data_IF_111012808649
#
_entry.id   IF_111012808649
#
_cell.length_a   1.000
_cell.length_b   1.000
_cell.length_c   1.000
_cell.angle_alpha   90.00
_cell.angle_beta   90.00
_cell.angle_gamma   90.00
#
_symmetry.space_group_name_H-M   'P 1'
#
loop_
_entity.id
_entity.type
_entity.pdbx_description
1 polymer ?
#
# COMPACT_ATOMS: atom_id res chain seq x y z
N UNK A 1 -9.50 1.81 -15.19
CA UNK A 1 -9.73 3.24 -15.81
C UNK A 1 -8.58 4.15 -15.98
N UNK A 2 -7.99 4.64 -17.57
CA UNK A 2 -7.29 5.68 -17.76
C UNK A 2 -8.04 6.64 -17.29
N UNK A 3 -7.27 6.99 -16.56
CA UNK A 3 -7.33 8.42 -16.31
C UNK A 3 -7.39 9.45 -17.27
N UNK A 4 -7.58 10.17 -17.87
CA UNK A 4 -7.39 11.19 -19.03
C UNK A 4 -6.33 11.76 -18.62
N UNK A 5 -5.22 11.71 -19.40
CA UNK A 5 -4.22 13.05 -19.00
C UNK A 5 -4.53 14.47 -19.15
N UNK A 6 -5.71 14.73 -20.22
CA UNK A 6 -6.49 16.12 -20.48
C UNK A 6 -7.39 16.21 -19.08
N UNK A 7 -7.23 15.57 -17.96
CA UNK A 7 -8.21 16.32 -17.00
C UNK A 7 -7.46 16.09 -15.87
N UNK A 8 -6.30 16.61 -15.94
CA UNK A 8 -5.53 17.08 -14.43
C UNK A 8 -5.63 19.08 -14.55
N UNK A 9 -5.93 19.60 -15.55
CA UNK A 9 -6.33 20.96 -15.58
C UNK A 9 -7.72 21.27 -14.98
N UNK A 10 -8.56 20.51 -14.92
CA UNK A 10 -9.89 20.93 -14.91
C UNK A 10 -10.23 20.27 -13.37
N UNK A 11 -9.30 19.63 -12.21
CA UNK A 11 -9.94 19.83 -10.86
C UNK A 11 -9.67 21.07 -10.11
N UNK A 12 -10.88 21.31 -9.32
CA UNK A 12 -11.33 22.57 -8.61
C UNK A 12 -10.02 22.39 -7.38
N UNK A 13 -9.04 23.84 -7.40
CA UNK A 13 -8.61 23.63 -6.31
C UNK A 13 -9.15 23.54 -4.85
N UNK A 14 -10.58 23.12 -4.92
CA UNK A 14 -11.36 22.63 -3.70
C UNK A 14 -11.45 21.08 -3.50
N UNK A 15 -10.75 20.34 -4.55
CA UNK A 15 -10.74 18.85 -4.50
C UNK A 15 -10.18 18.14 -3.30
N UNK A 16 -8.97 18.93 -2.68
CA UNK A 16 -8.44 18.09 -1.88
C UNK A 16 -7.92 19.20 -0.58
N UNK A 17 -8.84 19.00 0.23
CA UNK A 17 -8.65 18.52 2.07
C UNK A 17 -7.78 18.06 2.26
N UNK A 18 -6.36 17.64 2.53
CA UNK A 18 -5.33 17.23 2.67
C UNK A 18 -5.34 16.03 4.09
N UNK A 19 -4.85 14.71 4.69
CA UNK A 19 -4.36 14.50 5.55
C UNK A 19 -3.46 13.87 5.96
N UNK A 20 -2.91 14.29 7.12
CA UNK A 20 -1.65 13.77 7.75
C UNK A 20 -2.13 12.53 8.83
N UNK A 21 -2.22 11.59 8.21
CA UNK A 21 -2.32 10.45 8.91
C UNK A 21 -0.83 9.57 8.44
N UNK A 22 0.29 9.54 9.79
CA UNK A 22 1.65 8.75 9.09
C UNK A 22 1.33 7.90 7.79
N UNK A 23 2.02 8.70 6.74
CA UNK A 23 0.86 8.35 5.12
C UNK A 23 0.94 6.94 4.92
N UNK A 24 -0.17 6.70 5.61
CA UNK A 24 -0.87 5.04 5.12
C UNK A 24 -0.65 4.43 3.77
N UNK A 25 -0.36 5.13 2.20
CA UNK A 25 -0.27 5.03 1.47
C UNK A 25 1.02 5.70 0.50
N UNK A 26 1.58 7.33 0.72
CA UNK A 26 2.89 7.38 0.34
C UNK A 26 3.97 6.97 1.27
N UNK A 27 4.09 6.71 2.43
CA UNK A 27 4.96 6.43 3.15
C UNK A 27 5.30 4.51 3.02
N UNK A 28 4.62 4.04 1.93
CA UNK A 28 5.17 2.77 1.86
C UNK A 28 5.83 2.70 0.92
N UNK A 29 6.25 3.64 -0.21
CA UNK A 29 6.68 3.35 -1.40
C UNK A 29 8.20 4.44 -0.92
N UNK A 30 8.54 5.16 -0.03
CA UNK A 30 9.53 5.45 0.72
C UNK A 30 10.54 4.59 1.05
N UNK A 31 10.22 3.56 1.41
CA UNK A 31 11.79 2.41 1.67
C UNK A 31 11.88 1.99 0.32
N UNK A 32 11.27 1.63 -0.73
CA UNK A 32 11.21 1.58 -1.85
C UNK A 32 12.24 2.36 -2.50
N UNK A 33 12.03 3.64 -3.01
CA UNK A 33 12.75 4.46 -3.32
C UNK A 33 13.90 5.18 -2.53
N UNK A 34 14.26 4.90 -1.30
CA UNK A 34 15.39 4.73 -0.48
C UNK A 34 16.49 3.87 -0.92
N UNK A 35 15.96 2.27 -1.14
CA UNK A 35 16.35 0.97 -1.39
C UNK A 35 17.08 0.78 -3.07
N UNK A 36 16.03 1.98 -4.01
CA UNK A 36 16.14 2.00 -5.11
C UNK A 36 17.37 3.13 -5.55
N UNK A 37 17.88 3.81 -5.06
CA UNK A 37 18.66 5.16 -5.05
C UNK A 37 19.70 5.00 -4.24
N UNK A 38 19.78 4.21 -3.43
CA UNK A 38 21.25 3.82 -2.68
C UNK A 38 22.54 3.66 -3.34
N UNK A 39 22.69 3.18 -4.85
CA UNK A 39 23.82 3.59 -5.58
C UNK A 39 23.83 4.90 -6.21
N UNK A 40 23.72 5.83 -5.36
CA UNK A 40 23.55 7.56 -5.75
C UNK A 40 23.94 7.87 -4.53
N UNK A 41 24.55 7.29 -3.48
CA UNK A 41 24.72 7.58 -2.44
C UNK A 41 26.47 7.31 -1.83
N UNK A 42 27.36 8.20 -1.02
CA UNK A 42 28.78 7.83 -0.99
C UNK A 42 29.05 5.90 -0.43
N UNK A 43 30.34 6.36 -0.88
CA UNK A 43 30.61 4.48 -0.75
C UNK A 43 30.33 4.03 0.66
N UNK A 44 31.28 4.66 1.53
CA UNK A 44 31.06 4.82 3.15
C UNK A 44 29.30 4.49 2.96
N UNK A 45 28.33 5.02 2.89
CA UNK A 45 27.19 4.80 3.21
C UNK A 45 26.14 3.49 2.60
N UNK A 46 26.69 3.50 1.51
CA UNK A 46 26.62 2.25 0.82
C UNK A 46 26.91 0.94 1.27
N UNK A 47 28.22 1.07 2.47
CA UNK A 47 28.75 -0.11 2.70
C UNK A 47 28.10 -0.40 4.28
N UNK A 48 27.86 0.64 4.72
CA UNK A 48 27.20 0.73 5.96
C UNK A 48 25.73 0.21 5.57
N UNK A 49 24.89 0.68 4.81
CA UNK A 49 23.48 0.33 4.28
C UNK A 49 23.50 -1.41 4.48
N UNK A 50 24.84 -1.74 3.41
CA UNK A 50 24.54 -2.94 2.78
C UNK A 50 24.97 -3.70 3.75
N UNK A 51 25.98 -3.57 4.96
CA UNK A 51 25.99 -4.45 6.07
C UNK A 51 24.93 -4.46 7.14
N UNK A 52 24.16 -3.68 7.42
CA UNK A 52 22.75 -3.46 8.08
C UNK A 52 21.38 -4.30 7.36
N UNK A 53 20.41 -3.48 6.51
CA UNK A 53 19.58 -4.14 6.01
C UNK A 53 19.74 -5.61 5.41
N UNK A 54 18.86 -6.02 5.40
CA UNK A 54 18.52 -7.52 5.27
C UNK A 54 17.41 -7.98 4.62
N UNK A 55 16.04 -6.75 4.42
CA UNK A 55 14.90 -7.03 4.20
C UNK A 55 14.39 -5.50 3.41
N UNK A 56 13.80 -6.30 2.63
CA UNK A 56 12.43 -4.65 2.17
C UNK A 56 10.82 -5.23 1.85
N UNK A 57 10.72 -4.90 3.18
CA UNK A 57 9.02 -5.96 3.16
C UNK A 57 8.18 -4.58 2.81
N UNK A 58 7.31 -4.90 1.43
CA UNK A 58 6.22 -4.12 1.22
C UNK A 58 5.14 -4.49 1.82
N UNK A 59 4.64 -3.78 3.33
CA UNK A 59 3.48 -3.98 3.28
C UNK A 59 2.17 -3.49 2.84
N UNK A 60 1.13 -4.24 2.08
CA UNK A 60 -0.42 -3.82 1.47
C UNK A 60 0.10 -1.96 1.15
N UNK A 61 -0.02 -2.62 -0.33
CA UNK A 61 0.21 -1.38 -1.30
C UNK A 61 -0.72 -1.28 -2.54
N UNK A 62 -1.38 -0.66 -3.14
CA UNK A 62 -1.79 -0.71 -4.24
C UNK A 62 -1.40 -0.57 -5.45
N UNK A 63 -1.42 -0.87 -6.48
CA UNK A 63 -0.64 -1.07 -7.86
C UNK A 63 -0.01 0.33 -8.17
N UNK A 64 -1.00 1.62 -7.87
CA UNK A 64 -0.12 3.31 -8.43
C UNK A 64 0.44 3.41 -7.49
N UNK A 65 0.91 2.47 -6.25
CA UNK A 65 2.26 3.08 -5.46
C UNK A 65 3.31 2.18 -6.38
N UNK A 66 3.04 1.61 -7.16
CA UNK A 66 4.39 1.22 -7.58
C UNK A 66 4.49 2.12 -9.12
N UNK A 67 3.82 2.80 -9.61
CA UNK A 67 3.14 3.15 -11.34
C UNK A 67 2.59 2.02 -12.26
N UNK A 68 1.99 0.78 -11.22
CA UNK A 68 1.26 0.02 -11.92
C UNK A 68 -0.10 0.21 -12.02
N UNK A 69 -1.05 0.18 -13.47
CA UNK A 69 -2.27 0.39 -13.38
C UNK A 69 -3.45 -0.11 -12.06
N UNK A 70 -4.04 0.76 -11.81
CA UNK A 70 -5.50 0.42 -11.26
C UNK A 70 -6.66 -0.69 -11.98
N UNK A 71 -7.26 -1.74 -11.23
CA UNK A 71 -8.48 -2.35 -11.30
C UNK A 71 -9.50 -1.18 -12.07
N UNK A 72 -10.52 -1.75 -12.45
CA UNK A 72 -11.66 -0.96 -13.08
C UNK A 72 -12.53 -0.34 -11.81
N UNK A 73 -12.25 -1.66 -11.30
CA UNK A 73 -13.33 -1.52 -9.82
C UNK A 73 -12.92 -1.22 -8.91
N UNK A 74 -11.85 -0.43 -8.67
CA UNK A 74 -10.97 0.54 -7.99
C UNK A 74 -11.87 1.79 -7.20
N UNK A 75 -12.19 1.68 -5.60
CA UNK A 75 -13.47 2.16 -5.26
C UNK A 75 -12.18 3.07 -4.15
N UNK A 76 -12.86 4.28 -3.67
CA UNK A 76 -12.20 4.64 -2.71
C UNK A 76 -12.58 6.15 -2.24
N UNK A 77 -13.59 6.38 -1.14
CA UNK A 77 -14.40 7.18 -0.70
C UNK A 77 -13.87 8.97 -0.83
N UNK A 78 -12.88 8.60 -1.04
CA UNK A 78 -12.03 9.94 -1.32
C UNK A 78 -12.58 10.83 -2.36
N UNK A 79 -13.21 10.06 -3.86
CA UNK A 79 -13.30 10.55 -5.04
C UNK A 79 -14.85 10.05 -5.23
N UNK A 80 -15.91 9.62 -3.97
CA UNK A 80 -17.50 9.55 -4.28
C UNK A 80 -18.12 11.04 -4.28
N UNK A 81 -18.69 11.61 -5.02
CA UNK A 81 -19.26 12.49 -5.18
C UNK A 81 -20.33 12.24 -4.34
N UNK A 82 -20.82 11.46 -4.13
CA UNK A 82 -22.31 11.92 -2.83
C UNK A 82 -21.82 11.43 -1.57
N UNK A 83 -20.56 11.51 -1.41
CA UNK A 83 -19.99 11.76 -0.03
C UNK A 83 -19.79 13.14 0.16
N UNK A 84 -19.97 14.35 0.74
CA UNK A 84 -19.84 15.54 0.68
C UNK A 84 -18.24 15.50 1.50
N UNK A 85 -17.82 16.70 1.00
CA UNK A 85 -15.94 16.75 0.50
C UNK A 85 -15.65 16.44 2.20
N UNK A 86 -16.12 17.22 3.27
CA UNK A 86 -16.04 17.73 4.58
C UNK A 86 -16.37 16.15 5.56
N UNK A 87 -16.41 15.13 4.46
CA UNK A 87 -16.38 13.59 5.25
C UNK A 87 -15.80 12.91 4.76
N UNK A 88 -15.44 12.85 3.34
CA UNK A 88 -14.77 11.57 2.49
C UNK A 88 -13.25 11.45 3.54
N UNK A 89 -12.84 12.71 3.99
CA UNK A 89 -11.40 11.93 5.03
C UNK A 89 -12.06 10.55 5.88
N UNK A 90 -13.26 11.19 6.80
CA UNK A 90 -13.91 10.21 7.74
C UNK A 90 -14.06 9.05 7.27
N UNK A 91 -14.99 8.83 5.76
CA UNK A 91 -15.41 7.52 5.07
C UNK A 91 -13.95 7.03 5.25
N UNK A 92 -13.18 7.38 4.25
CA UNK A 92 -11.93 6.85 4.03
C UNK A 92 -11.01 5.94 5.37
N UNK A 93 -10.97 7.07 6.30
CA UNK A 93 -10.04 5.71 7.32
C UNK A 93 -11.27 5.53 7.68
N UNK A 94 -12.67 5.28 8.02
CA UNK A 94 -13.31 3.92 8.03
C UNK A 94 -13.65 2.93 7.07
N UNK A 95 -13.31 3.04 5.81
CA UNK A 95 -13.14 1.85 4.58
C UNK A 95 -11.75 1.64 4.71
N UNK A 96 -10.98 2.36 5.18
CA UNK A 96 -9.33 1.74 5.13
C UNK A 96 -9.06 1.14 6.22
N UNK A 97 -9.69 1.58 7.35
CA UNK A 97 -9.63 0.36 8.70
C UNK A 97 -10.33 -0.59 8.70
N UNK A 98 -11.26 -1.11 7.81
CA UNK A 98 -12.65 -2.00 7.52
C UNK A 98 -12.25 -3.51 7.28
N UNK A 99 -12.82 -4.46 7.81
CA UNK A 99 -12.54 -5.85 7.78
C UNK A 99 -13.10 -6.41 6.36
N UNK A 100 -12.82 -6.57 4.80
CA UNK A 100 -13.48 -7.35 3.70
C UNK A 100 -13.49 -8.66 3.77
N UNK A 101 -14.96 -8.94 3.53
CA UNK A 101 -15.01 -10.23 3.11
C UNK A 101 -14.75 -10.68 1.46
N UNK A 102 -13.68 -10.92 0.73
CA UNK A 102 -13.57 -11.11 -0.52
C UNK A 102 -14.21 -12.69 -0.26
N UNK A 103 -14.37 -12.67 -2.24
CA UNK A 103 -14.79 -14.20 -2.11
C UNK A 103 -16.40 -14.37 -1.47
N UNK A 104 -17.56 -13.48 -3.04
CA UNK A 104 -18.81 -13.70 -1.51
C UNK A 104 -18.98 -15.35 -2.18
N UNK A 105 -18.50 -16.28 -3.06
CA UNK A 105 -18.59 -17.77 -2.88
C UNK A 105 -18.28 -19.00 -2.00
N UNK A 106 -17.52 -17.91 -0.73
CA UNK A 106 -17.16 -18.47 0.30
C UNK A 106 -15.97 -19.74 0.45
N UNK A 107 -15.31 -19.49 -0.68
CA UNK A 107 -14.33 -20.16 -1.07
C UNK A 107 -12.94 -19.63 0.05
N UNK A 108 -12.14 -20.45 0.30
CA UNK A 108 -10.54 -19.76 1.28
C UNK A 108 -9.75 -19.13 0.21
N UNK A 109 -10.23 -17.73 0.20
CA UNK A 109 -9.00 -16.64 -0.29
C UNK A 109 -7.58 -17.08 0.39
N UNK A 110 -6.66 -17.78 -0.76
CA UNK A 110 -5.28 -17.85 -0.51
C UNK A 110 -4.75 -17.20 -1.94
N UNK A 111 -2.88 -17.17 -1.44
CA UNK A 111 -2.05 -16.76 -2.57
C UNK A 111 -2.53 -17.87 -4.31
N UNK A 112 -2.62 -18.89 -3.87
CA UNK A 112 -3.33 -20.02 -5.33
C UNK A 112 -5.06 -19.39 -5.95
N UNK A 113 -5.11 -18.05 -5.35
CA UNK A 113 -6.84 -17.85 -6.11
C UNK A 113 -6.41 -17.16 -7.28
N UNK A 114 -7.21 -17.52 -8.30
CA UNK A 114 -7.02 -16.83 -9.24
C UNK A 114 -6.78 -15.05 -9.33
N UNK A 115 -6.67 -14.47 -10.01
CA UNK A 115 -6.21 -13.10 -9.92
C UNK A 115 -7.61 -12.36 -11.09
N UNK A 116 -8.79 -12.17 -9.76
CA UNK A 116 -10.22 -11.80 -10.80
C UNK A 116 -10.53 -10.75 -9.96
N UNK A 117 -10.02 -9.19 -10.41
CA UNK A 117 -10.90 -8.11 -9.63
C UNK A 117 -12.20 -7.93 -9.23
N UNK A 118 -12.76 -8.96 -9.72
CA UNK A 118 -14.57 -9.41 -9.54
C UNK A 118 -14.87 -10.32 -8.16
N UNK A 119 -13.55 -11.12 -7.59
CA UNK A 119 -14.04 -11.48 -6.85
C UNK A 119 -13.42 -10.91 -5.18
N UNK A 120 -13.30 -9.79 -5.82
CA UNK A 120 -12.63 -9.04 -3.86
C UNK A 120 -13.91 -7.89 -4.00
N UNK A 121 -14.03 -7.64 -2.84
CA UNK A 121 -14.67 -6.68 -2.20
C UNK A 121 -14.13 -5.33 -2.07
N UNK A 122 -14.86 -4.18 -2.64
CA UNK A 122 -14.00 -3.01 -2.69
C UNK A 122 -14.94 -1.84 -2.17
N UNK A 123 -15.62 -1.82 -1.67
CA UNK A 123 -16.90 -1.05 -0.83
C UNK A 123 -16.97 -1.46 0.23
N UNK A 124 -18.02 -2.72 0.69
CA UNK A 124 -18.08 -2.94 1.96
C UNK A 124 -17.38 -3.75 2.61
N UNK A 125 -16.79 -3.28 3.33
CA UNK A 125 -16.58 -3.94 5.03
C UNK A 125 -17.72 -4.78 5.47
N UNK A 126 -16.85 -5.93 5.81
CA UNK A 126 -17.45 -7.05 7.05
C UNK A 126 -18.34 -6.33 8.04
N UNK A 127 -19.04 -7.34 8.99
CA UNK A 127 -19.58 -6.84 10.06
C UNK A 127 -18.92 -6.66 11.27
N UNK A 128 -17.54 -7.00 11.18
CA UNK A 128 -16.71 -6.75 11.99
C UNK A 128 -16.01 -4.80 12.35
N UNK A 129 -16.17 -4.48 13.30
CA UNK A 129 -15.62 -3.19 13.62
C UNK A 129 -14.19 -2.77 12.66
N UNK A 130 -14.48 -1.70 12.02
CA UNK A 130 -13.12 -1.30 11.79
C UNK A 130 -12.26 -0.56 12.62
N UNK A 131 -11.08 -1.01 12.40
CA UNK A 131 -9.90 -0.99 13.62
C UNK A 131 -9.84 0.48 14.14
N UNK A 132 -10.34 1.73 13.07
CA UNK A 132 -10.64 3.27 13.73
C UNK A 132 -11.43 3.53 14.94
N UNK A 133 -12.44 2.57 14.99
CA UNK A 133 -13.49 2.71 16.23
C UNK A 133 -12.76 2.21 17.71
N UNK A 134 -11.86 1.16 17.52
CA UNK A 134 -11.07 0.85 18.54
C UNK A 134 -10.00 1.41 19.12
N UNK A 135 -9.55 2.59 18.76
CA UNK A 135 -8.54 3.58 18.92
C UNK A 135 -9.55 4.64 19.77
N UNK A 136 -8.63 4.78 20.81
CA UNK A 136 -9.37 5.63 22.10
C UNK A 136 -9.71 6.96 21.17
N UNK A 137 -10.66 7.50 21.44
CA UNK A 137 -10.94 9.23 21.05
C UNK A 137 -9.69 10.20 21.13
N UNK A 138 -9.30 9.99 22.24
CA UNK A 138 -8.08 11.17 23.23
C UNK A 138 -6.63 10.93 22.08
N UNK A 139 -6.75 10.05 21.91
CA UNK A 139 -5.12 9.27 20.95
C UNK A 139 -5.17 9.42 19.82
N UNK A 140 -6.82 8.73 18.81
CA UNK A 140 -7.39 9.12 17.73
C UNK A 140 -7.10 10.61 17.33
N UNK A 141 -7.53 11.59 17.83
CA UNK A 141 -7.09 13.32 18.22
C UNK A 141 -5.71 13.53 17.52
N UNK A 142 -4.71 13.04 18.51
CA UNK A 142 -3.98 13.30 18.44
C UNK A 142 -2.54 13.04 17.22
N UNK A 143 -3.58 11.69 16.46
CA UNK A 143 -2.70 11.00 15.26
C UNK A 143 -3.59 11.66 13.84
N UNK A 144 -4.44 12.05 14.34
CA UNK A 144 -5.63 12.32 12.45
C UNK A 144 -5.75 13.84 12.91
N UNK A 145 -5.41 14.83 11.57
CA UNK A 145 -5.87 16.18 11.35
C UNK A 145 -6.59 15.90 9.96
N UNK A 146 -7.98 16.57 10.41
CA UNK A 146 -9.29 16.77 9.49
C UNK A 146 -9.31 18.07 8.94
N UNK A 147 -9.83 18.49 8.07
CA UNK A 147 -10.00 19.88 7.68
C UNK A 147 -9.29 20.33 6.76
N UNK A 148 -9.04 21.75 7.10
CA UNK A 148 -8.09 22.54 5.99
C UNK A 148 -6.81 22.46 6.11
N UNK A 149 -6.65 22.40 7.90
CA UNK A 149 -5.34 22.33 8.08
C UNK A 149 -4.31 20.97 8.11
N UNK A 150 -5.17 19.57 7.50
CA UNK A 150 -5.02 18.72 7.13
C UNK A 150 -3.90 18.14 5.80
N UNK A 151 -2.81 17.47 5.64
CA UNK A 151 -1.52 17.51 4.94
C UNK A 151 -1.55 16.03 3.92
N UNK A 152 -1.22 15.29 3.03
CA UNK A 152 -1.37 14.01 2.57
C UNK A 152 -0.65 13.71 1.27
N UNK A 153 0.03 12.56 1.71
CA UNK A 153 1.47 12.91 0.32
C UNK A 153 0.61 11.96 -0.96
N UNK A 154 -0.72 11.79 -1.07
CA UNK A 154 -1.67 11.25 -1.84
C UNK A 154 -1.06 11.51 -3.54
N UNK A 155 -0.43 13.25 -3.67
CA UNK A 155 -0.27 13.70 -4.98
C UNK A 155 0.96 12.46 -5.30
N UNK A 156 2.16 12.84 -4.25
CA UNK A 156 3.27 11.36 -4.76
C UNK A 156 2.32 10.18 -5.50
N UNK A 157 1.58 9.63 -4.97
CA UNK A 157 0.95 8.56 -5.08
C UNK A 157 0.80 9.09 -7.22
N UNK A 158 0.13 9.98 -7.39
CA UNK A 158 -0.33 9.93 -8.88
C UNK A 158 0.65 11.02 -9.59
N UNK A 159 1.52 11.92 -9.03
CA UNK A 159 2.44 12.36 -10.08
C UNK A 159 4.04 11.43 -10.31
N UNK A 160 4.00 10.60 -9.40
CA UNK A 160 5.11 10.20 -9.98
C UNK A 160 5.24 8.35 -9.85
N UNK A 161 4.29 8.25 -10.70
CA UNK A 161 4.05 6.92 -10.74
C UNK A 161 5.45 6.32 -11.23
N UNK A 162 5.60 6.97 -12.61
CA UNK A 162 7.04 6.54 -13.51
C UNK A 162 8.29 6.42 -12.62
N UNK A 163 8.56 6.93 -11.50
CA UNK A 163 9.41 6.95 -10.40
C UNK A 163 8.95 5.99 -9.49
N UNK A 164 8.08 5.57 -9.28
CA UNK A 164 7.77 4.61 -8.49
C UNK A 164 8.20 3.33 -9.09
N UNK A 165 7.88 3.21 -10.22
CA UNK A 165 7.59 2.11 -11.34
C UNK A 165 8.96 2.02 -11.61
N UNK A 166 10.00 3.10 -12.29
CA UNK A 166 11.61 3.04 -12.17
C UNK A 166 12.16 2.32 -10.74
N UNK A 167 11.80 2.53 -9.29
CA UNK A 167 12.10 2.14 -8.17
C UNK A 167 12.09 0.70 -8.01
N UNK A 168 10.55 0.37 -7.78
CA UNK A 168 10.17 -0.85 -8.35
C UNK A 168 11.43 -1.64 -8.96
N UNK A 169 11.43 -1.83 -10.40
CA UNK A 169 12.16 -2.01 -10.94
C UNK A 169 14.19 -2.40 -10.79
N UNK A 170 14.23 -1.23 -9.85
CA UNK A 170 15.57 -1.17 -9.50
C UNK A 170 15.69 -1.92 -8.30
N UNK A 171 15.01 -1.91 -7.93
CA UNK A 171 14.87 -2.90 -6.42
C UNK A 171 14.70 -4.44 -6.53
N UNK A 172 14.12 -4.71 -7.34
CA UNK A 172 14.18 -6.01 -7.47
C UNK A 172 15.19 -6.45 -8.35
N UNK A 173 15.87 -5.82 -9.41
CA UNK A 173 16.67 -5.92 -10.90
C UNK A 173 17.80 -5.48 -11.09
N UNK A 174 18.02 -4.34 -10.54
CA UNK A 174 18.96 -3.54 -10.65
C UNK A 174 20.47 -4.34 -10.10
N UNK A 175 21.36 -4.46 -10.74
CA UNK A 175 22.83 -5.00 -10.25
C UNK A 175 23.49 -4.07 -9.26
N UNK A 176 23.34 -3.09 -9.25
CA UNK A 176 24.07 -1.70 -8.52
C UNK A 176 23.11 -2.05 -6.91
N UNK A 177 22.26 -1.79 -6.93
CA UNK A 177 21.03 -2.08 -5.63
C UNK A 177 21.73 -3.64 -5.34
N UNK A 178 21.83 -4.70 -6.01
CA UNK A 178 21.63 -5.86 -5.28
C UNK A 178 23.48 -6.14 -5.06
N UNK A 179 24.26 -5.44 -5.72
CA UNK A 179 25.62 -4.92 -5.43
C UNK A 179 25.79 -4.71 -4.03
N UNK A 180 25.22 -3.59 -3.95
CA UNK A 180 24.85 -2.80 -2.24
C UNK A 180 24.67 -3.23 -1.30
N UNK A 181 23.33 -4.57 -1.53
CA UNK A 181 22.96 -5.37 -1.07
C UNK A 181 22.51 -6.91 -1.10
N UNK A 182 23.49 -7.58 -1.47
CA UNK A 182 23.56 -8.63 -1.96
C UNK A 182 23.06 -9.90 -1.22
N UNK A 183 22.15 -9.51 0.29
CA UNK A 183 21.49 -10.44 0.80
C UNK A 183 20.00 -10.13 1.08
N UNK A 184 19.59 -8.81 0.40
CA UNK A 184 18.26 -8.48 0.50
C UNK A 184 16.92 -9.34 0.09
N UNK A 185 16.68 -10.01 1.14
CA UNK A 185 15.11 -10.59 0.95
C UNK A 185 14.03 -9.47 0.69
N UNK A 186 13.13 -9.88 -0.30
CA UNK A 186 12.04 -8.74 -0.66
C UNK A 186 11.06 -9.43 -0.44
N UNK A 187 9.63 -8.87 0.49
CA UNK A 187 8.72 -9.80 0.54
C UNK A 187 7.54 -8.77 0.47
N UNK A 188 6.66 -9.22 -0.12
CA UNK A 188 5.02 -8.34 0.27
C UNK A 188 4.44 -8.98 1.36
N UNK A 189 3.63 -8.60 1.65
CA UNK A 189 2.80 -8.88 2.61
C UNK A 189 1.32 -8.07 2.50
N UNK A 190 0.11 -8.89 2.86
CA UNK A 190 -1.13 -8.41 2.64
C UNK A 190 -1.96 -9.03 4.05
N UNK A 191 -2.84 -8.03 4.31
CA UNK A 191 -4.05 -9.06 4.95
C UNK A 191 -4.86 -9.35 3.64
N UNK A 192 -5.93 -10.56 4.42
CA UNK A 192 -6.46 -11.34 3.99
C UNK A 192 -8.28 -10.85 3.80
N UNK A 193 -8.56 -9.63 4.53
CA UNK A 193 -9.45 -9.26 5.30
C UNK A 193 -9.05 -7.48 4.83
N UNK A 194 -7.66 -7.25 3.82
CA UNK A 194 -7.75 -5.85 3.90
C UNK A 194 -8.30 -5.40 3.00
N UNK A 195 -8.82 -3.85 2.43
CA UNK A 195 -9.37 -3.29 1.47
C UNK A 195 -8.71 -3.91 0.09
N UNK A 196 -9.39 -4.63 -0.93
CA UNK A 196 -9.25 -4.72 -1.90
C UNK A 196 -7.73 -4.43 -3.19
N UNK A 197 -7.63 -2.88 -2.95
CA UNK A 197 -6.16 -2.43 -3.52
C UNK A 197 -5.26 -3.13 -2.82
N UNK A 198 -5.53 -4.07 -1.50
CA UNK A 198 -4.05 -4.29 -1.03
C UNK A 198 -3.65 -5.47 -2.06
N UNK A 199 -4.65 -6.41 -1.99
CA UNK A 199 -4.54 -7.83 -2.53
C UNK A 199 -4.20 -7.49 -3.95
N UNK A 200 -4.83 -6.39 -4.58
CA UNK A 200 -4.79 -6.24 -6.17
C UNK A 200 -3.38 -5.77 -6.32
N UNK A 201 -2.70 -4.86 -5.61
CA UNK A 201 -1.43 -4.64 -5.42
C UNK A 201 -0.49 -5.92 -5.44
N UNK A 202 -0.94 -6.68 -4.54
CA UNK A 202 0.01 -7.91 -4.51
C UNK A 202 0.07 -8.75 -5.90
N UNK A 203 -1.04 -8.77 -6.30
CA UNK A 203 -1.04 -9.30 -7.87
C UNK A 203 -0.71 -8.76 -9.17
N UNK A 204 -1.09 -7.25 -9.17
CA UNK A 204 -0.37 -6.48 -10.06
C UNK A 204 1.05 -6.29 -10.32
N UNK A 205 2.43 -6.83 -8.53
CA UNK A 205 3.29 -7.29 -8.90
C UNK A 205 3.93 -8.77 -9.27
N UNK A 206 2.55 -9.80 -9.61
CA UNK A 206 2.61 -11.34 -9.50
C UNK A 206 2.73 -10.97 -10.91
N UNK A 207 1.84 -10.49 -11.47
CA UNK A 207 1.42 -10.29 -13.00
C UNK A 207 2.09 -9.79 -13.79
N UNK A 208 2.89 -8.59 -13.36
CA UNK A 208 3.56 -7.69 -14.23
C UNK A 208 5.12 -8.77 -14.45
N UNK A 209 5.32 -8.97 -16.43
CA UNK A 209 6.45 -9.35 -17.07
C UNK A 209 7.66 -8.83 -16.28
N UNK A 210 8.16 -9.78 -16.07
CA UNK A 210 9.74 -10.11 -15.35
C UNK A 210 10.01 -9.69 -13.74
N UNK A 211 9.14 -9.13 -13.39
CA UNK A 211 9.13 -8.51 -11.91
C UNK A 211 9.52 -9.99 -11.14
N UNK A 212 8.60 -11.10 -11.57
CA UNK A 212 8.75 -12.34 -10.89
C UNK A 212 10.20 -12.94 -11.16
N UNK A 213 10.86 -12.82 -12.12
CA UNK A 213 12.70 -13.42 -12.20
C UNK A 213 12.98 -13.05 -11.27
N UNK A 214 12.77 -11.86 -10.16
CA UNK A 214 13.50 -11.68 -8.61
C UNK A 214 12.50 -12.62 -7.66
N UNK A 215 13.48 -13.20 -6.67
CA UNK A 215 13.02 -13.83 -5.37
C UNK A 215 12.09 -13.03 -4.51
N UNK A 216 10.71 -12.71 -4.24
CA UNK A 216 9.90 -11.84 -4.05
C UNK A 216 8.85 -12.94 -2.95
N UNK A 217 8.94 -13.08 -1.74
CA UNK A 217 8.31 -13.72 -1.34
C UNK A 217 6.92 -13.05 -0.88
N UNK A 218 5.77 -13.33 -1.36
CA UNK A 218 4.42 -13.25 -1.26
C UNK A 218 3.77 -13.76 0.47
N UNK A 219 3.27 -13.51 1.29
CA UNK A 219 2.38 -13.55 2.39
C UNK A 219 1.34 -13.08 2.14
N UNK A 220 0.39 -13.60 2.71
CA UNK A 220 -1.09 -13.44 2.98
C UNK A 220 -1.88 -13.91 4.34
N UNK A 221 -1.70 -12.66 4.94
CA UNK A 221 -2.13 -12.46 6.46
C UNK A 221 -3.60 -12.83 6.76
N UNK A 222 -4.18 -13.75 7.04
CA UNK A 222 -5.14 -14.28 7.99
C UNK A 222 -5.68 -13.48 8.65
N UNK A 223 -6.79 -13.05 8.78
CA UNK A 223 -7.26 -12.05 9.28
C UNK A 223 -7.20 -10.87 9.58
N UNK A 224 -6.21 -10.07 8.70
CA UNK A 224 -5.41 -9.02 8.59
C UNK A 224 -6.28 -7.68 7.70
N UNK A 225 -6.59 -6.95 8.21
CA UNK A 225 -6.66 -5.92 7.59
C UNK A 225 -5.25 -4.96 7.03
N UNK A 226 -5.98 -3.42 6.47
CA UNK A 226 -4.97 -2.51 6.46
C UNK A 226 -4.18 -1.98 7.36
N UNK A 227 -4.78 -1.77 8.58
CA UNK A 227 -4.17 -1.55 10.15
C UNK A 227 -3.99 -2.26 11.14
N UNK A 228 -4.34 -3.95 10.32
CA UNK A 228 -3.78 -4.74 11.77
C UNK A 228 -2.58 -4.83 13.03
N UNK A 229 -1.82 -3.99 12.35
CA UNK A 229 -0.78 -3.51 13.32
C UNK A 229 -1.08 -3.28 14.64
N UNK A 230 -2.29 -2.35 14.49
CA UNK A 230 -3.32 -1.58 15.63
C UNK A 230 -3.72 -2.94 16.65
N UNK A 231 -4.38 -3.75 15.69
CA UNK A 231 -5.28 -4.47 16.37
C UNK A 231 -4.95 -5.98 17.27
N UNK A 232 -3.78 -6.48 16.25
CA UNK A 232 -3.00 -7.68 16.34
C UNK A 232 -1.83 -7.05 16.16
N UNK A 233 -0.87 -6.09 16.89
CA UNK A 233 1.04 -5.98 16.69
C UNK A 233 1.18 -7.42 16.56
N UNK A 234 1.57 -8.44 17.01
CA UNK A 234 2.26 -9.84 17.30
C UNK A 234 1.75 -10.61 15.52
N UNK A 235 0.80 -10.34 15.65
CA UNK A 235 0.14 -10.88 14.00
C UNK A 235 0.91 -10.61 12.54
N UNK A 236 0.83 -9.54 13.01
CA UNK A 236 1.70 -8.62 11.59
C UNK A 236 3.36 -8.40 11.90
N UNK A 237 3.96 -8.38 13.33
CA UNK A 237 5.39 -8.72 12.92
C UNK A 237 5.72 -9.85 12.98
N UNK A 238 4.87 -11.02 13.22
CA UNK A 238 5.37 -12.65 12.97
C UNK A 238 5.54 -12.95 11.56
N UNK A 239 4.54 -12.24 10.92
CA UNK A 239 4.23 -12.06 9.16
C UNK A 239 5.40 -11.76 8.48
N UNK A 240 6.21 -10.18 9.07
CA UNK A 240 7.08 -9.34 8.86
C UNK A 240 8.35 -10.64 9.28
N UNK A 241 8.63 -10.89 9.94
CA UNK A 241 9.65 -12.18 10.45
C UNK A 241 9.19 -13.60 9.79
N UNK A 242 8.76 -13.72 9.41
CA UNK A 242 8.34 -15.28 8.45
C UNK A 242 9.10 -14.75 7.01
N UNK A 243 8.63 -13.32 6.33
CA UNK A 243 8.93 -12.78 5.37
C UNK A 243 10.69 -12.36 5.18
N UNK A 244 11.03 -11.86 6.42
CA UNK A 244 11.96 -11.62 6.01
C UNK A 244 13.12 -12.01 6.77
N UNK A 245 12.89 -13.45 7.51
CA UNK A 245 14.25 -14.16 7.79
C UNK A 245 14.58 -15.35 7.43
#
# INVERSE_FOLDING_TARGET
MNWPSSSIDSLPSSVFPLMEVPSCWGGRVLPLLAVANTPTLPEQIRNRLGAHIRSCVIYESAPICFGLPMPSQNYSPLVVESIPPNKRLQAFAQWATGYFDHDASGNKFTLQTPHDPDTLEWVLHSSKIPTYYNIPTEELTQMTVYGDEASTDLPMLFFFQNEHKKALTAVLKDPDVASTFPNLKRAYITGDKAPAFGIAGMWAIQDEPGLMDAPIHFELVKGGNHFAMWDDPNMILNAVLRAAT
#
